data_IF_450854815318
#
_entry.id   IF_450854815318
#
_cell.length_a   1.000
_cell.length_b   1.000
_cell.length_c   1.000
_cell.angle_alpha   90.00
_cell.angle_beta   90.00
_cell.angle_gamma   90.00
#
_symmetry.space_group_name_H-M   'P 1'
#
loop_
_entity.id
_entity.type
_entity.pdbx_description
1 polymer ?
#
# COMPACT_ATOMS: atom_id res chain seq x y z
N UNK A 1 -2.27 11.50 -13.35
CA UNK A 1 -0.81 10.83 -13.29
C UNK A 1 -1.44 9.63 -13.16
N UNK A 2 -1.26 8.42 -13.33
CA UNK A 2 -1.30 7.14 -13.20
C UNK A 2 -0.47 5.89 -12.57
N UNK A 3 0.93 6.33 -12.32
CA UNK A 3 2.19 5.73 -11.48
C UNK A 3 1.60 5.22 -10.34
N UNK A 4 0.71 6.39 -9.28
CA UNK A 4 0.30 5.88 -7.61
C UNK A 4 -1.09 4.97 -7.78
N UNK A 5 -0.49 3.75 -7.06
CA UNK A 5 -1.55 2.58 -6.48
C UNK A 5 -1.45 1.38 -7.75
N UNK A 6 -0.72 1.03 -8.88
CA UNK A 6 -0.71 0.34 -9.81
C UNK A 6 -0.71 -1.18 -9.03
N UNK A 7 0.39 -1.21 -7.82
CA UNK A 7 0.46 -2.81 -7.58
C UNK A 7 -1.10 -3.73 -7.27
N UNK A 8 -1.06 -4.73 -7.70
CA UNK A 8 -2.97 -5.50 -7.32
C UNK A 8 -2.46 -5.51 -6.09
N UNK A 9 -3.99 -5.27 -5.78
CA UNK A 9 -4.27 -5.46 -3.95
C UNK A 9 -5.63 -5.47 -4.05
N UNK A 10 -5.64 -6.65 -3.34
CA UNK A 10 -7.42 -6.52 -2.95
C UNK A 10 -8.44 -5.76 -2.23
N UNK A 11 -8.08 -4.25 -2.04
CA UNK A 11 -7.97 -3.38 -1.42
C UNK A 11 -9.45 -3.04 0.13
N UNK A 12 -9.44 -4.42 0.57
CA UNK A 12 -10.45 -4.29 1.36
C UNK A 12 -9.53 -3.78 3.05
N UNK A 13 -9.82 -3.24 3.26
CA UNK A 13 -9.29 -2.58 5.17
C UNK A 13 -9.90 -2.64 6.39
N UNK A 14 -9.75 -2.94 7.59
CA UNK A 14 -10.13 -2.65 8.45
C UNK A 14 -10.36 -1.03 8.78
N UNK A 15 -11.10 -0.56 9.63
CA UNK A 15 -11.55 0.33 10.03
C UNK A 15 -10.53 1.32 10.70
N UNK A 16 -9.56 0.32 11.47
CA UNK A 16 -8.20 0.79 12.22
C UNK A 16 -7.47 1.76 11.06
N UNK A 17 -6.75 0.56 9.80
CA UNK A 17 -6.78 1.45 8.77
C UNK A 17 -6.47 2.64 8.58
N UNK A 18 -8.09 2.72 8.71
CA UNK A 18 -8.19 4.84 7.96
C UNK A 18 -7.72 5.35 9.29
N UNK A 19 -8.17 5.00 10.82
CA UNK A 19 -8.09 5.68 11.70
C UNK A 19 -6.32 5.95 12.17
N UNK A 20 -6.04 4.78 11.69
CA UNK A 20 -4.39 5.24 11.38
C UNK A 20 -3.40 5.97 10.76
N UNK A 21 -4.59 6.09 9.61
CA UNK A 21 -3.85 7.47 8.53
C UNK A 21 -4.11 8.64 8.63
N UNK A 22 -5.26 8.48 9.72
CA UNK A 22 -5.85 9.61 10.08
C UNK A 22 -6.66 10.29 8.80
N UNK A 23 -7.46 9.74 8.69
CA UNK A 23 -8.46 10.03 7.18
C UNK A 23 -9.61 9.38 7.78
N UNK A 24 -11.16 10.27 7.68
CA UNK A 24 -12.50 9.91 8.02
C UNK A 24 -12.78 9.17 6.69
N UNK A 25 -13.18 8.34 6.59
CA UNK A 25 -13.76 7.68 5.66
C UNK A 25 -14.74 8.35 4.72
N UNK A 26 -14.46 8.38 3.56
CA UNK A 26 -15.31 8.94 2.56
C UNK A 26 -15.66 8.33 1.11
N UNK A 27 -17.24 8.81 0.83
CA UNK A 27 -17.54 8.20 -0.68
C UNK A 27 -16.90 7.90 -2.04
N UNK A 28 -16.10 9.17 -1.66
CA UNK A 28 -14.76 9.57 -2.53
C UNK A 28 -13.74 8.23 -2.81
N UNK A 29 -13.39 7.52 -2.15
CA UNK A 29 -12.79 6.38 -2.14
C UNK A 29 -12.84 5.18 -1.49
N UNK A 30 -14.10 5.07 -0.59
CA UNK A 30 -14.83 3.69 -0.19
C UNK A 30 -15.84 3.66 -1.23
N UNK A 31 -15.28 2.26 -1.67
CA UNK A 31 -16.52 1.58 -3.17
C UNK A 31 -17.68 0.88 -1.96
N UNK A 32 -17.13 0.17 -1.14
CA UNK A 32 -18.23 -0.51 -0.22
C UNK A 32 -17.73 -0.42 1.27
N UNK A 33 -18.53 -0.79 2.06
CA UNK A 33 -18.59 -1.09 3.41
C UNK A 33 -18.32 -2.99 3.87
N UNK A 34 -17.69 -3.61 4.49
CA UNK A 34 -17.40 -4.44 4.94
C UNK A 34 -18.40 -5.04 6.41
N UNK A 35 -18.98 -5.83 6.64
CA UNK A 35 -19.89 -5.91 7.56
C UNK A 35 -18.95 -7.53 8.38
N UNK A 36 -18.89 -8.74 7.51
CA UNK A 36 -18.15 -9.38 7.69
C UNK A 36 -17.23 -10.54 6.76
N UNK A 37 -16.99 -11.49 6.73
CA UNK A 37 -15.88 -12.38 5.44
C UNK A 37 -16.96 -14.10 5.57
N UNK A 38 -16.67 -14.75 4.45
CA UNK A 38 -17.43 -15.82 4.63
C UNK A 38 -15.78 -16.57 4.10
N UNK A 39 -15.22 -17.47 4.96
CA UNK A 39 -14.20 -18.29 4.62
C UNK A 39 -14.69 -19.40 4.39
N UNK A 40 -14.42 -20.20 3.38
CA UNK A 40 -14.56 -21.34 2.51
C UNK A 40 -13.37 -22.49 3.29
N UNK A 41 -13.96 -23.74 3.19
CA UNK A 41 -12.87 -24.93 3.23
C UNK A 41 -12.35 -24.35 1.66
N UNK A 42 -11.01 -25.47 1.64
CA UNK A 42 -10.51 -25.44 -0.35
C UNK A 42 -11.00 -26.98 -0.92
N UNK A 43 -12.06 -27.59 -0.30
CA UNK A 43 -12.94 -28.65 -1.13
C UNK A 43 -14.43 -27.93 -1.02
N UNK A 44 -14.76 -26.19 -0.59
CA UNK A 44 -16.17 -25.75 -0.21
C UNK A 44 -16.84 -26.39 0.65
N UNK A 45 -16.50 -27.74 1.09
CA UNK A 45 -17.55 -28.30 2.10
C UNK A 45 -17.83 -27.63 3.05
N UNK A 46 -17.32 -27.03 3.62
CA UNK A 46 -17.26 -26.03 5.10
C UNK A 46 -17.24 -24.83 4.52
N UNK A 47 -17.72 -24.13 5.49
CA UNK A 47 -17.81 -22.68 5.57
C UNK A 47 -17.96 -21.96 7.35
N UNK A 48 -17.08 -20.86 7.10
CA UNK A 48 -17.27 -20.30 8.81
C UNK A 48 -17.42 -18.79 7.84
N UNK A 49 -18.64 -18.34 8.89
CA UNK A 49 -19.02 -16.92 8.77
C UNK A 49 -18.87 -15.89 9.95
N UNK A 50 -18.25 -14.89 9.61
CA UNK A 50 -17.07 -13.79 10.61
C UNK A 50 -17.66 -12.35 10.29
N UNK A 51 -19.00 -11.71 11.26
CA UNK A 51 -19.44 -10.55 11.50
C UNK A 51 -18.44 -9.59 12.49
N UNK A 52 -18.86 -8.32 11.47
CA UNK A 52 -17.78 -7.43 12.58
C UNK A 52 -18.63 -7.30 14.06
N UNK A 53 -19.89 -7.03 14.35
CA UNK A 53 -20.72 -6.70 15.08
C UNK A 53 -20.34 -8.18 16.30
N UNK A 54 -20.06 -9.43 15.72
CA UNK A 54 -19.51 -10.54 16.83
C UNK A 54 -18.45 -10.73 17.07
N UNK A 55 -17.75 -9.58 16.65
CA UNK A 55 -16.12 -9.61 17.21
C UNK A 55 -15.84 -8.16 17.61
N UNK A 56 -16.85 -7.03 18.18
CA UNK A 56 -16.61 -6.07 18.57
C UNK A 56 -15.50 -5.13 17.77
N UNK A 57 -15.61 -5.48 16.70
CA UNK A 57 -14.43 -4.86 15.64
C UNK A 57 -15.19 -3.67 14.94
N UNK A 58 -15.07 -2.33 14.24
CA UNK A 58 -15.59 -1.80 13.19
C UNK A 58 -16.12 -2.47 12.03
N UNK A 59 -16.92 -1.82 11.62
CA UNK A 59 -16.61 -1.94 10.10
C UNK A 59 -15.83 -1.65 8.94
N UNK A 60 -15.25 -2.53 8.24
CA UNK A 60 -14.49 -2.61 7.02
C UNK A 60 -15.18 -1.84 5.79
N UNK A 61 -14.04 -1.71 5.12
CA UNK A 61 -14.07 -0.80 3.65
C UNK A 61 -13.22 -1.79 2.55
N UNK A 62 -13.66 -1.52 1.10
CA UNK A 62 -13.33 -1.62 -0.17
C UNK A 62 -12.81 -0.32 -0.45
N UNK A 63 -11.95 -0.13 -0.91
CA UNK A 63 -11.26 1.20 -1.36
C UNK A 63 -10.88 1.48 -2.66
N UNK A 64 -11.40 2.30 -3.05
CA UNK A 64 -10.89 2.69 -4.87
C UNK A 64 -8.75 3.42 -4.24
N UNK A 65 -8.66 2.50 -4.22
CA UNK A 65 -6.89 2.76 -3.48
C UNK A 65 -6.16 3.86 -4.61
N UNK A 66 -6.18 3.86 -5.93
CA UNK A 66 -5.61 5.19 -6.41
C UNK A 66 -6.24 6.33 -5.96
N UNK A 67 -7.77 6.75 -5.89
CA UNK A 67 -8.09 7.72 -5.00
C UNK A 67 -7.98 7.84 -3.38
N UNK A 68 -7.53 6.71 -2.95
CA UNK A 68 -7.19 7.08 -1.48
C UNK A 68 -5.72 7.46 -1.53
N UNK A 69 -4.76 6.85 -1.93
CA UNK A 69 -3.54 7.33 -2.01
C UNK A 69 -3.14 8.98 -2.50
N UNK A 70 -4.04 9.17 -3.45
CA UNK A 70 -4.42 10.70 -4.26
C UNK A 70 -4.58 11.29 -2.72
N UNK A 71 -5.30 11.11 -2.29
CA UNK A 71 -5.77 11.88 -1.39
C UNK A 71 -4.58 12.25 0.60
N UNK A 72 -4.08 10.65 0.24
CA UNK A 72 -2.93 10.49 1.37
C UNK A 72 -1.82 11.38 1.05
N UNK A 73 -1.18 11.42 -0.60
CA UNK A 73 -0.42 12.56 -1.28
C UNK A 73 -0.35 13.92 -1.08
N UNK A 74 -1.83 14.54 -1.59
CA UNK A 74 -2.14 15.66 -1.39
C UNK A 74 -1.85 16.15 0.33
N UNK A 75 -2.50 15.49 0.71
CA UNK A 75 -2.05 15.64 2.57
C UNK A 75 -0.55 15.97 3.02
N UNK A 76 -0.03 15.05 2.59
CA UNK A 76 1.30 15.27 2.83
C UNK A 76 2.03 16.51 1.83
N UNK A 77 1.72 16.86 0.78
CA UNK A 77 2.27 17.52 -0.23
C UNK A 77 1.73 19.07 0.27
N UNK A 78 0.31 19.29 1.35
CA UNK A 78 -0.34 20.12 1.63
C UNK A 78 0.50 20.49 2.51
N UNK A 79 1.03 19.25 3.81
CA UNK A 79 1.95 19.41 4.96
C UNK A 79 3.34 19.56 4.34
N UNK A 80 3.79 20.35 3.03
CA UNK A 80 4.75 20.91 2.96
C UNK A 80 5.91 19.76 2.14
N UNK A 81 5.46 18.56 2.28
CA UNK A 81 6.33 17.75 2.19
C UNK A 81 6.17 17.67 -0.17
N UNK A 82 7.96 17.51 -0.70
CA UNK A 82 8.07 17.30 -1.74
C UNK A 82 8.11 16.01 -2.57
N UNK A 83 7.52 16.09 -3.63
CA UNK A 83 6.95 14.81 -4.33
C UNK A 83 7.61 14.80 -5.34
N UNK A 84 8.12 13.75 -5.85
CA UNK A 84 8.48 13.31 -7.00
C UNK A 84 8.02 12.45 -7.91
N UNK A 85 7.25 12.33 -8.69
CA UNK A 85 6.35 10.83 -9.08
C UNK A 85 7.37 10.73 -10.24
N UNK A 86 7.33 9.45 -11.18
CA UNK A 86 8.29 8.54 -11.76
C UNK A 86 9.42 9.33 -11.56
N UNK A 87 9.91 8.95 -10.14
CA UNK A 87 11.21 8.78 -9.63
C UNK A 87 11.42 7.22 -9.17
N UNK A 88 12.66 6.86 -9.33
CA UNK A 88 13.11 5.25 -8.88
C UNK A 88 14.42 5.45 -8.43
N UNK A 89 14.33 5.00 -7.00
CA UNK A 89 15.61 4.78 -6.27
C UNK A 89 16.42 3.83 -6.94
N UNK A 90 17.74 3.79 -7.26
CA UNK A 90 18.58 3.01 -8.32
C UNK A 90 19.63 2.03 -7.20
N UNK A 91 19.85 3.37 -6.06
CA UNK A 91 20.86 2.95 -5.34
C UNK A 91 20.91 3.82 -4.02
N UNK A 92 21.00 3.07 -2.27
CA UNK A 92 20.72 3.70 -1.35
C UNK A 92 22.12 3.27 -0.64
N UNK A 93 23.30 4.63 -0.49
CA UNK A 93 24.36 4.42 0.85
C UNK A 93 24.62 5.21 1.71
N UNK A 94 25.16 4.15 2.64
CA UNK A 94 25.32 5.55 4.23
C UNK A 94 26.55 6.19 3.82
N UNK A 95 26.75 7.34 3.94
CA UNK A 95 28.12 8.25 3.63
C UNK A 95 28.77 8.16 4.94
N UNK A 96 30.04 8.44 4.51
CA UNK A 96 30.93 8.91 5.65
C UNK A 96 30.50 10.03 6.83
N UNK A 97 30.88 9.27 7.76
CA UNK A 97 29.99 10.64 8.86
C UNK A 97 28.60 10.70 9.51
N UNK A 98 27.91 10.24 8.60
CA UNK A 98 26.62 9.88 8.75
C UNK A 98 25.55 10.42 7.51
N UNK A 99 24.55 10.01 7.85
CA UNK A 99 23.48 10.03 6.79
C UNK A 99 23.55 9.82 5.65
N UNK A 100 22.57 9.50 4.74
CA UNK A 100 22.54 8.76 3.55
C UNK A 100 22.67 9.79 1.89
N UNK A 101 23.29 9.11 1.20
CA UNK A 101 23.37 9.52 -0.58
C UNK A 101 22.57 8.22 -1.10
N UNK A 102 21.57 8.97 -1.79
CA UNK A 102 20.66 7.91 -3.12
C UNK A 102 20.57 8.47 -4.14
N UNK A 103 20.90 7.67 -5.55
CA UNK A 103 20.85 7.79 -6.88
C UNK A 103 19.73 7.85 -7.34
N UNK A 104 18.78 8.75 -8.02
CA UNK A 104 17.36 8.49 -8.32
C UNK A 104 16.99 8.98 -9.75
N UNK A 105 16.65 7.88 -10.70
CA UNK A 105 16.63 7.74 -11.67
C UNK A 105 14.73 8.80 -12.02
N UNK A 106 15.05 10.34 -12.43
CA UNK A 106 13.91 10.59 -12.42
C UNK A 106 14.04 11.20 -14.23
N UNK A 107 12.73 11.11 -14.65
CA UNK A 107 12.44 11.85 -16.04
C UNK A 107 13.96 11.55 -17.22
N UNK A 108 14.65 10.66 -16.92
CA UNK A 108 15.43 9.66 -17.62
C UNK A 108 16.82 10.10 -17.67
N UNK A 109 16.83 10.68 -16.10
CA UNK A 109 18.06 11.54 -15.34
C UNK A 109 18.24 10.99 -14.25
N UNK A 110 20.11 10.57 -13.74
CA UNK A 110 20.20 10.17 -12.42
C UNK A 110 20.68 11.71 -11.67
N UNK A 111 19.64 11.72 -10.49
CA UNK A 111 19.83 12.98 -10.11
C UNK A 111 20.28 12.04 -8.31
N UNK A 112 21.23 12.91 -7.81
CA UNK A 112 22.22 12.85 -6.25
C UNK A 112 21.23 13.53 -5.42
N UNK A 113 20.38 12.93 -4.32
CA UNK A 113 20.34 12.68 -3.40
C UNK A 113 20.22 12.84 -1.93
N UNK A 114 20.60 13.81 -1.02
CA UNK A 114 21.35 13.60 0.28
C UNK A 114 20.32 13.39 1.45
N UNK A 115 20.28 12.89 2.34
CA UNK A 115 19.22 13.11 3.17
C UNK A 115 20.19 12.38 4.70
N UNK A 116 19.72 12.48 5.63
CA UNK A 116 19.70 12.35 7.00
C UNK A 116 19.35 10.24 7.60
N UNK A 117 17.80 10.72 7.39
CA UNK A 117 17.03 9.48 7.65
C UNK A 117 16.20 9.10 6.32
N UNK A 118 16.55 7.65 6.19
CA UNK A 118 15.82 7.29 4.88
C UNK A 118 14.66 6.06 5.60
N UNK A 119 13.39 6.16 5.09
CA UNK A 119 12.38 5.58 5.20
C UNK A 119 11.78 4.58 3.98
N UNK A 120 12.00 2.89 4.11
CA UNK A 120 12.16 2.25 3.51
C UNK A 120 10.58 1.73 3.17
N UNK A 121 9.61 2.52 2.41
CA UNK A 121 8.25 2.62 1.66
C UNK A 121 8.11 2.29 0.79
N UNK A 122 8.82 1.13 0.15
CA UNK A 122 8.98 0.91 -1.28
C UNK A 122 9.11 -0.67 -1.70
N UNK A 123 7.98 -1.17 -0.87
CA UNK A 123 7.34 -2.84 -0.95
C UNK A 123 8.01 -3.63 -1.21
N UNK A 124 7.60 -4.86 -1.65
CA UNK A 124 8.04 -5.89 -1.76
C UNK A 124 9.38 -6.05 -2.55
N UNK A 125 9.63 -5.23 -3.77
CA UNK A 125 11.29 -4.94 -3.96
C UNK A 125 11.96 -4.37 -3.57
N UNK A 126 11.76 -3.69 -2.12
CA UNK A 126 12.34 -2.66 -1.77
C UNK A 126 13.87 -3.13 -1.85
N UNK A 127 14.96 -1.46 -2.47
CA UNK A 127 16.07 -0.87 -2.20
C UNK A 127 16.62 -0.89 -1.69
N UNK A 128 15.56 -0.12 -0.78
CA UNK A 128 16.58 0.39 0.96
C UNK A 128 16.79 -1.35 1.55
N UNK A 129 15.66 -1.89 1.85
CA UNK A 129 15.95 -3.08 2.17
C UNK A 129 16.98 -4.15 1.68
N UNK A 130 17.02 -4.21 0.22
CA UNK A 130 18.20 -4.41 -0.49
C UNK A 130 19.53 -4.36 0.01
N UNK A 131 19.64 -2.87 0.37
CA UNK A 131 20.67 -2.22 0.83
C UNK A 131 21.30 -2.50 1.63
N UNK A 132 20.68 -2.60 2.65
CA UNK A 132 21.37 -2.54 4.05
C UNK A 132 20.54 -3.80 5.23
N UNK A 133 19.67 -5.10 4.47
CA UNK A 133 19.48 -6.02 5.27
C UNK A 133 19.63 -7.45 4.30
N UNK A 134 19.70 -8.36 4.99
CA UNK A 134 20.10 -9.57 4.12
C UNK A 134 18.33 -10.13 3.63
N UNK A 135 18.15 -10.50 2.54
CA UNK A 135 16.78 -11.23 2.11
C UNK A 135 16.55 -12.29 1.97
N UNK A 136 17.73 -13.36 2.58
CA UNK A 136 17.21 -15.35 2.24
C UNK A 136 16.40 -15.47 2.66
N UNK A 137 15.95 -16.38 2.15
CA UNK A 137 14.39 -17.09 2.12
C UNK A 137 13.20 -16.09 1.74
N UNK A 138 13.52 -14.99 0.98
CA UNK A 138 12.52 -14.25 0.56
C UNK A 138 11.59 -14.66 -0.35
N UNK A 139 10.74 -15.06 -0.07
CA UNK A 139 9.72 -15.93 -1.04
C UNK A 139 8.70 -14.85 -1.68
N UNK A 140 8.08 -14.45 -2.69
CA UNK A 140 7.13 -14.13 -3.21
C UNK A 140 6.10 -15.02 -3.59
N UNK A 141 4.64 -14.83 -2.94
CA UNK A 141 3.50 -15.51 -3.04
C UNK A 141 2.56 -14.94 -3.78
N UNK A 142 2.50 -15.62 -5.01
CA UNK A 142 1.83 -15.01 -6.40
C UNK A 142 0.43 -14.81 -6.04
N UNK A 143 -0.70 -13.51 -6.24
CA UNK A 143 -1.88 -13.28 -5.95
C UNK A 143 -2.74 -13.55 -7.47
N UNK A 144 -3.27 -13.71 -7.74
CA UNK A 144 -4.61 -12.58 -9.06
C UNK A 144 -5.50 -12.29 -7.87
N UNK A 145 -6.25 -11.18 -8.77
CA UNK A 145 -7.47 -10.38 -8.27
C UNK A 145 -7.78 -10.01 -9.72
N UNK A 146 -9.01 -10.05 -9.47
CA UNK A 146 -10.31 -9.81 -10.84
C UNK A 146 -11.14 -9.22 -10.39
N UNK A 147 -11.90 -8.23 -11.15
CA UNK A 147 -13.13 -7.05 -10.84
C UNK A 147 -14.26 -7.36 -11.56
N UNK A 148 -15.18 -8.38 -11.00
CA UNK A 148 -16.47 -8.54 -12.07
C UNK A 148 -17.64 -7.70 -11.64
N UNK A 149 -18.14 -7.71 -12.83
CA UNK A 149 -19.77 -7.01 -12.40
C UNK A 149 -20.67 -7.35 -12.87
N UNK A 150 -21.72 -7.66 -12.67
CA UNK A 150 -22.98 -8.73 -13.13
C UNK A 150 -23.17 -9.37 -12.61
N UNK A 151 -22.24 -10.31 -11.51
CA UNK A 151 -22.76 -11.44 -10.36
C UNK A 151 -23.53 -10.96 -9.54
N UNK A 152 -23.89 -12.37 -9.44
CA UNK A 152 -25.05 -13.23 -8.30
C UNK A 152 -24.27 -13.69 -7.46
N UNK A 153 -24.02 -13.26 -6.34
CA UNK A 153 -23.50 -14.24 -5.06
C UNK A 153 -24.34 -14.82 -4.55
N UNK A 154 -24.67 -16.16 -5.07
CA UNK A 154 -26.02 -17.17 -4.46
C UNK A 154 -25.34 -17.25 -3.29
#
# INVERSE_FOLDING_TARGET
DEALGLKPCGEAVSASTLKDAEVQPSPKFVANKVKGFTVYAPDESKRVEIWSEQLGFGEGYILEKPIFLRELASRAARAGAQIWMHAEVLRVERKPGGGFKLAVKRLGEEVMVEAEIVLGCDGVRSRVAEAFFERRGYEIIPCIQYKLVGCRLS
#
